data_IF_012262306019
#
_entry.id   IF_012262306019
#
_cell.length_a   1.000
_cell.length_b   1.000
_cell.length_c   1.000
_cell.angle_alpha   90.00
_cell.angle_beta   90.00
_cell.angle_gamma   90.00
#
_symmetry.space_group_name_H-M   'P 1'
#
loop_
_entity.id
_entity.type
_entity.pdbx_description
1 polymer ?
#
# COMPACT_ATOMS: atom_id res chain seq x y z
N UNK A 1 2.81 -10.75 -20.94
CA UNK A 1 4.53 -10.78 -20.29
C UNK A 1 4.36 -9.39 -20.05
N UNK A 2 3.45 -8.94 -19.21
CA UNK A 2 3.14 -6.97 -18.81
C UNK A 2 2.63 -7.56 -17.24
N UNK A 3 3.08 -7.90 -16.27
CA UNK A 3 2.33 -7.84 -15.07
C UNK A 3 3.43 -7.60 -13.89
N UNK A 4 4.62 -8.13 -13.99
CA UNK A 4 5.68 -8.20 -12.89
C UNK A 4 6.45 -6.39 -12.85
N UNK A 5 6.37 -5.60 -13.85
CA UNK A 5 6.95 -4.12 -13.69
C UNK A 5 6.52 -3.26 -12.62
N UNK A 6 5.72 -3.58 -11.92
CA UNK A 6 5.10 -2.42 -10.70
C UNK A 6 5.82 -3.10 -9.32
N UNK A 7 6.23 -3.81 -9.06
CA UNK A 7 6.94 -4.61 -8.13
C UNK A 7 8.58 -4.19 -7.97
N UNK A 8 8.65 -4.82 -9.30
CA UNK A 8 10.65 -4.92 -9.04
C UNK A 8 11.37 -3.67 -9.42
N UNK A 9 10.35 -2.07 -9.55
CA UNK A 9 10.65 -0.98 -9.13
C UNK A 9 10.62 -0.25 -8.05
N UNK A 10 9.94 -0.89 -6.99
CA UNK A 10 9.96 -0.25 -5.63
C UNK A 10 11.21 -0.73 -5.20
N UNK A 11 11.52 0.79 -4.56
CA UNK A 11 12.99 1.08 -3.70
C UNK A 11 12.37 0.11 -2.15
N UNK A 12 12.86 0.11 -1.31
CA UNK A 12 13.08 -1.25 -0.23
C UNK A 12 11.62 -0.52 0.86
N UNK A 13 12.09 0.80 1.20
CA UNK A 13 10.74 1.82 1.73
C UNK A 13 9.32 1.89 0.92
N UNK A 14 9.23 1.62 -0.55
CA UNK A 14 7.96 1.80 -1.33
C UNK A 14 7.78 0.24 -1.60
N UNK A 15 8.37 -0.87 -1.23
CA UNK A 15 8.22 -2.27 -0.81
C UNK A 15 7.73 -2.31 0.82
N UNK A 16 8.55 -2.11 1.64
CA UNK A 16 7.78 -2.40 2.94
C UNK A 16 6.65 -1.63 3.46
N UNK A 17 6.01 -0.51 2.47
CA UNK A 17 4.80 -0.18 2.84
C UNK A 17 3.87 -0.72 2.10
N UNK A 18 4.18 -0.94 0.94
CA UNK A 18 3.03 -2.15 0.00
C UNK A 18 3.06 -3.11 1.20
N UNK A 19 3.94 -3.93 1.10
CA UNK A 19 3.93 -5.01 2.15
C UNK A 19 3.28 -4.83 3.36
N UNK A 20 3.45 -3.66 4.19
CA UNK A 20 2.62 -3.34 5.46
C UNK A 20 1.20 -2.88 5.17
N UNK A 21 0.94 -2.36 3.71
CA UNK A 21 -0.52 -2.23 3.39
C UNK A 21 -1.45 -3.41 3.23
N UNK A 22 -0.60 -4.46 2.60
CA UNK A 22 -1.37 -5.88 2.09
C UNK A 22 -1.59 -6.82 3.69
N UNK A 23 -0.60 -6.53 4.08
CA UNK A 23 -0.75 -7.65 5.74
C UNK A 23 -1.86 -6.85 6.40
N UNK A 24 -2.17 -5.42 6.61
CA UNK A 24 -2.97 -4.47 7.22
C UNK A 24 -4.67 -4.97 6.43
N UNK A 25 -4.38 -4.74 5.76
CA UNK A 25 -5.64 -5.38 4.93
C UNK A 25 -6.29 -6.90 5.08
N UNK A 26 -6.78 -6.85 5.54
CA UNK A 26 -7.70 -8.58 5.69
C UNK A 26 -7.40 -9.40 4.31
N UNK A 27 -6.56 -10.64 4.00
CA UNK A 27 -6.55 -11.06 2.99
C UNK A 27 -7.47 -10.96 1.41
N UNK A 28 -6.85 -10.10 0.99
CA UNK A 28 -7.94 -9.43 -0.07
C UNK A 28 -8.88 -8.94 -0.89
N UNK A 29 -9.47 -8.67 0.09
CA UNK A 29 -11.09 -8.31 0.27
C UNK A 29 -10.85 -6.69 -0.19
N UNK A 30 -11.33 -6.31 -1.24
CA UNK A 30 -11.35 -4.71 -1.78
C UNK A 30 -12.19 -4.27 -0.81
N UNK A 31 -13.27 -4.91 -0.48
CA UNK A 31 -14.45 -4.43 0.73
C UNK A 31 -13.75 -3.81 1.63
N UNK A 32 -12.01 -4.39 1.90
CA UNK A 32 -11.58 -3.76 3.73
C UNK A 32 -10.58 -2.68 3.24
N UNK A 33 -10.67 -1.55 3.00
CA UNK A 33 -10.03 -0.66 3.22
C UNK A 33 -9.21 -0.10 4.38
N UNK A 34 -8.37 -0.20 4.06
CA UNK A 34 -6.85 0.27 5.49
C UNK A 34 -6.64 1.96 5.34
N UNK A 35 -6.92 1.84 6.91
CA UNK A 35 -6.62 3.49 7.06
C UNK A 35 -4.54 3.99 7.01
N UNK A 36 -4.34 5.15 6.73
CA UNK A 36 -2.66 5.11 6.89
C UNK A 36 -1.75 5.09 8.03
N UNK A 37 -3.11 5.57 9.41
CA UNK A 37 -2.67 5.13 10.46
C UNK A 37 -2.32 3.87 10.89
N UNK A 38 -3.30 2.65 10.27
CA UNK A 38 -3.32 1.02 10.53
C UNK A 38 -1.89 0.85 9.74
N UNK A 39 -1.58 1.58 8.60
CA UNK A 39 -0.74 1.11 7.82
C UNK A 39 0.95 1.29 8.76
N UNK A 40 0.80 2.69 9.06
CA UNK A 40 1.83 3.15 9.78
C UNK A 40 2.62 2.45 11.03
N UNK A 41 1.37 1.82 11.49
CA UNK A 41 1.48 0.76 13.24
C UNK A 41 1.85 -0.24 12.67
N UNK A 42 2.08 -0.67 11.19
CA UNK A 42 2.76 -2.40 11.13
C UNK A 42 4.42 -1.90 11.24
N UNK A 43 5.11 -2.98 11.89
CA UNK A 43 6.36 -2.89 12.10
C UNK A 43 7.77 -2.83 11.29
N UNK A 44 7.13 -2.91 9.67
CA UNK A 44 7.90 -2.89 9.17
C UNK A 44 7.88 -1.06 8.30
N UNK A 45 7.14 -0.53 8.79
CA UNK A 45 7.10 0.98 8.36
C UNK A 45 7.09 1.64 9.56
N UNK A 46 7.22 1.31 11.10
CA UNK A 46 6.50 1.81 12.01
C UNK A 46 8.06 3.19 12.60
N UNK A 47 8.92 2.72 12.09
CA UNK A 47 10.29 3.14 12.52
C UNK A 47 10.58 4.33 11.55
N UNK A 48 9.53 4.65 10.27
CA UNK A 48 9.74 5.30 9.08
C UNK A 48 9.50 6.60 9.39
N UNK A 49 10.30 7.83 9.12
CA UNK A 49 9.89 9.11 9.18
C UNK A 49 8.81 8.93 8.63
N UNK A 50 8.05 10.24 9.31
CA UNK A 50 7.00 10.88 8.49
C UNK A 50 6.68 11.36 7.14
N UNK A 51 7.96 11.95 6.60
CA UNK A 51 7.95 12.66 5.14
C UNK A 51 8.50 11.27 4.58
N UNK A 52 9.14 10.45 4.37
CA UNK A 52 9.32 9.13 3.52
C UNK A 52 8.07 8.21 3.51
N UNK A 53 7.47 7.97 4.81
CA UNK A 53 5.94 7.33 4.79
C UNK A 53 5.27 7.85 3.86
N UNK A 54 5.01 9.56 3.91
CA UNK A 54 4.43 9.59 2.66
C UNK A 54 4.59 10.10 1.34
N UNK A 55 5.84 9.68 1.60
CA UNK A 55 6.46 9.75 -0.10
C UNK A 55 6.25 8.59 -0.87
N UNK A 56 6.71 7.68 0.26
CA UNK A 56 6.43 6.01 -0.30
C UNK A 56 4.71 5.36 -0.67
N UNK A 57 3.88 6.16 0.19
CA UNK A 57 2.65 5.99 -0.09
C UNK A 57 2.39 6.59 -1.27
N UNK A 58 2.74 7.80 -1.74
CA UNK A 58 2.64 8.97 -2.27
C UNK A 58 2.98 8.02 -4.10
N UNK A 59 3.91 7.60 -3.84
CA UNK A 59 4.67 6.48 -4.78
C UNK A 59 3.74 5.45 -5.44
N UNK A 60 3.34 4.64 -4.69
CA UNK A 60 2.38 3.40 -4.53
C UNK A 60 0.74 3.92 -5.45
N UNK A 61 0.48 4.66 -4.74
CA UNK A 61 -0.64 5.69 -5.12
C UNK A 61 -0.36 5.91 -6.85
N UNK A 62 0.52 6.62 -7.07
CA UNK A 62 1.08 6.83 -8.55
C UNK A 62 1.36 5.22 -9.88
N UNK A 63 1.67 4.56 -8.76
CA UNK A 63 2.19 3.31 -9.70
C UNK A 63 0.97 2.45 -9.46
N UNK A 64 -0.69 2.66 -9.22
CA UNK A 64 -1.63 2.12 -8.83
C UNK A 64 -1.83 1.04 -8.46
N UNK A 65 -0.74 0.45 -7.35
CA UNK A 65 -0.45 -0.41 -6.24
C UNK A 65 -1.44 -0.43 -4.81
N UNK A 66 -1.83 1.07 -4.69
CA UNK A 66 -2.68 1.70 -3.62
C UNK A 66 -3.82 2.26 -4.50
N UNK A 67 -4.79 2.29 -4.06
CA UNK A 67 -6.11 3.28 -4.34
C UNK A 67 -6.69 3.79 -3.14
N UNK A 68 -7.10 5.31 -3.36
CA UNK A 68 -8.39 5.86 -2.55
C UNK A 68 -9.38 5.03 -2.64
N UNK A 69 -10.37 4.13 -1.32
CA UNK A 69 -11.31 3.98 -1.17
C UNK A 69 -12.17 5.48 -1.83
N UNK A 70 -12.83 5.02 -2.60
CA UNK A 70 -14.66 6.37 -2.64
C UNK A 70 -15.58 5.66 -2.00
N UNK A 71 -16.18 6.89 -1.45
CA UNK A 71 -16.88 6.26 -0.88
C UNK A 71 -17.19 6.42 0.85
N UNK A 72 -15.55 6.28 1.51
CA UNK A 72 -15.55 5.94 2.45
C UNK A 72 -15.03 7.96 3.38
N UNK A 73 -16.11 8.09 4.42
CA UNK A 73 -15.21 9.96 4.48
C UNK A 73 -13.89 10.12 5.55
N UNK A 74 -13.29 8.78 5.27
CA UNK A 74 -11.96 9.07 5.98
C UNK A 74 -11.04 8.34 4.86
N UNK A 75 -9.60 8.93 5.12
CA UNK A 75 -8.64 8.49 4.31
C UNK A 75 -7.76 6.95 4.30
N UNK A 76 -9.16 6.27 3.34
CA UNK A 76 -8.65 5.10 3.30
C UNK A 76 -8.19 4.69 2.08
N UNK A 77 -7.09 3.15 2.51
CA UNK A 77 -6.84 3.00 0.70
C UNK A 77 -7.50 1.20 0.27
N UNK A 78 -7.05 0.75 -0.68
CA UNK A 78 -7.44 -0.68 -1.18
C UNK A 78 -6.09 -1.14 -1.64
N UNK A 79 -5.39 -2.11 -1.15
CA UNK A 79 -4.25 -2.82 -2.19
C UNK A 79 -4.64 -3.83 -3.03
N UNK A 80 -4.17 -3.14 -4.18
CA UNK A 80 -4.84 -3.93 -5.51
C UNK A 80 -4.02 -5.52 -5.32
N UNK A 81 -4.75 -6.30 -5.08
CA UNK A 81 -4.20 -7.63 -5.22
C UNK A 81 -4.11 -7.94 -6.48
N UNK A 82 -4.59 -7.69 -7.50
CA UNK A 82 -4.66 -8.51 -8.83
C UNK A 82 -3.28 -8.64 -9.48
N UNK A 83 -2.17 -7.95 -8.85
CA UNK A 83 -0.71 -7.63 -9.03
C UNK A 83 0.17 -8.65 -8.59
N UNK A 84 -0.36 -9.15 -7.34
CA UNK A 84 0.34 -10.23 -6.34
C UNK A 84 -0.07 -11.62 -6.43
N UNK A 85 -0.75 -11.75 -7.41
CA UNK A 85 -1.51 -13.21 -7.80
C UNK A 85 -0.58 -14.28 -8.88
N UNK A 86 0.15 -15.08 -8.58
CA UNK A 86 1.41 -16.04 -9.59
C UNK A 86 0.19 -16.77 -9.91
#
# INVERSE_FOLDING_TARGET
MERDIGLQELSATEMDVFLAAHAVAERGDRENPVTSDQIRQHQLVSNLAQATYHRALRSLLKLGLLEKAQGYKSRMYVVRSDIADP
#
